data_IF_051260791995
#
_entry.id   IF_051260791995
#
_cell.length_a   1.000
_cell.length_b   1.000
_cell.length_c   1.000
_cell.angle_alpha   90.00
_cell.angle_beta   90.00
_cell.angle_gamma   90.00
#
_symmetry.space_group_name_H-M   'P 1'
#
loop_
_entity.id
_entity.type
_entity.pdbx_description
1 polymer ?
#
# COMPACT_ATOMS: atom_id res chain seq x y z
N UNK A 1 37.16 12.03 34.33
CA UNK A 1 38.38 12.61 34.14
C UNK A 1 38.43 14.05 33.61
N UNK A 2 38.32 14.96 33.89
CA UNK A 2 39.71 16.02 33.90
C UNK A 2 39.71 16.65 32.52
N UNK A 3 39.82 18.07 31.95
CA UNK A 3 40.09 19.30 33.10
C UNK A 3 39.70 20.44 32.24
N UNK A 4 38.82 21.61 32.45
CA UNK A 4 39.80 23.03 32.43
C UNK A 4 40.62 23.19 32.04
N UNK A 5 40.69 24.55 31.52
CA UNK A 5 40.09 25.92 31.69
C UNK A 5 40.82 26.84 30.65
N UNK A 6 40.52 28.45 31.14
CA UNK A 6 40.92 29.46 30.29
C UNK A 6 42.15 29.81 30.32
N UNK A 7 42.38 30.42 29.21
CA UNK A 7 43.96 31.52 29.26
C UNK A 7 43.79 32.60 27.95
N UNK A 8 43.27 34.18 28.85
CA UNK A 8 44.01 35.23 29.16
C UNK A 8 45.13 36.13 28.03
N UNK A 9 44.13 37.25 28.15
CA UNK A 9 45.18 38.71 27.20
C UNK A 9 45.98 38.22 26.29
N UNK A 10 45.22 39.35 25.36
CA UNK A 10 46.30 40.52 24.75
C UNK A 10 45.46 41.75 24.99
N UNK A 11 45.64 42.85 25.63
CA UNK A 11 45.71 44.23 25.86
C UNK A 11 46.66 44.70 25.04
N UNK A 12 46.25 45.83 24.29
CA UNK A 12 47.21 46.86 23.33
C UNK A 12 46.06 47.48 22.52
N UNK A 13 45.68 48.98 23.47
CA UNK A 13 45.80 50.41 23.29
C UNK A 13 46.35 50.16 22.01
N UNK A 14 45.43 51.31 21.27
CA UNK A 14 45.20 52.27 20.09
C UNK A 14 43.87 53.39 20.96
N UNK A 15 44.21 54.49 21.43
CA UNK A 15 43.76 55.96 21.93
C UNK A 15 43.89 56.30 20.79
N UNK A 16 42.45 56.50 19.92
CA UNK A 16 41.66 57.27 18.70
C UNK A 16 40.77 58.24 19.68
N UNK A 17 41.44 59.34 19.08
CA UNK A 17 41.08 60.93 20.10
C UNK A 17 39.30 60.58 19.64
N UNK A 18 38.52 61.05 20.27
CA UNK A 18 37.11 60.87 20.70
C UNK A 18 36.78 62.71 20.75
N UNK A 19 36.65 63.40 19.21
CA UNK A 19 36.32 64.80 18.97
C UNK A 19 34.93 64.42 19.09
N UNK A 20 34.04 65.40 19.92
CA UNK A 20 32.22 65.44 20.51
C UNK A 20 32.45 66.06 18.82
N UNK A 21 31.67 65.29 17.75
CA UNK A 21 31.00 66.35 17.11
C UNK A 21 29.65 66.64 17.80
N UNK A 22 29.35 68.01 17.71
CA UNK A 22 28.20 68.51 17.94
C UNK A 22 27.31 68.71 17.38
N UNK A 23 26.14 67.67 17.21
CA UNK A 23 24.91 67.12 16.59
C UNK A 23 23.90 68.75 16.72
N UNK A 24 23.74 69.32 16.15
CA UNK A 24 23.12 70.06 16.06
C UNK A 24 21.16 69.70 16.17
N UNK A 25 20.71 68.90 16.89
CA UNK A 25 19.47 68.53 16.74
C UNK A 25 17.96 69.78 16.53
N UNK A 26 18.37 69.73 15.12
CA UNK A 26 17.29 71.02 14.79
C UNK A 26 15.96 69.72 15.09
N UNK A 27 15.18 69.83 15.86
CA UNK A 27 13.74 69.31 16.57
C UNK A 27 12.92 69.91 15.38
N UNK A 28 12.56 69.24 14.22
CA UNK A 28 11.40 68.88 13.40
C UNK A 28 10.00 68.75 14.10
N UNK A 29 9.32 69.11 14.09
CA UNK A 29 7.57 69.32 15.01
C UNK A 29 7.01 67.93 13.51
N UNK A 30 7.75 66.79 14.23
CA UNK A 30 7.31 65.60 13.93
C UNK A 30 5.73 65.21 14.06
N UNK A 31 4.80 66.05 12.83
CA UNK A 31 3.06 65.72 12.73
C UNK A 31 2.87 64.35 13.69
N UNK A 32 2.21 64.10 14.60
CA UNK A 32 1.68 63.17 15.22
C UNK A 32 0.77 62.18 14.98
N UNK A 33 0.10 62.70 13.74
CA UNK A 33 -1.03 62.30 12.45
C UNK A 33 -0.41 61.60 11.65
N UNK A 34 0.85 62.23 11.28
CA UNK A 34 1.30 60.80 9.68
C UNK A 34 1.95 59.85 10.14
N UNK A 35 2.49 59.63 11.48
CA UNK A 35 3.56 58.32 12.37
C UNK A 35 2.21 57.53 12.34
N UNK A 36 1.43 57.76 13.16
CA UNK A 36 -0.09 56.69 13.02
C UNK A 36 -0.49 56.32 11.48
N UNK A 37 -1.16 57.36 10.67
CA UNK A 37 -1.20 56.34 9.65
C UNK A 37 -0.19 55.24 8.84
N UNK A 38 0.91 55.55 9.21
CA UNK A 38 1.89 54.54 8.56
C UNK A 38 2.32 53.64 9.67
N UNK A 39 1.27 53.41 11.00
CA UNK A 39 1.86 52.38 11.45
C UNK A 39 0.40 51.43 11.13
N UNK A 40 -0.52 51.94 10.87
CA UNK A 40 -1.91 51.60 10.57
C UNK A 40 -1.56 50.84 9.28
N UNK A 41 -1.11 51.61 8.16
CA UNK A 41 -0.83 51.20 6.73
C UNK A 41 0.07 49.81 7.06
N UNK A 42 0.98 50.34 7.56
CA UNK A 42 2.46 48.62 7.70
C UNK A 42 1.00 47.47 8.65
N UNK A 43 0.20 48.00 9.88
CA UNK A 43 -0.29 46.46 10.05
C UNK A 43 -1.19 45.98 8.60
N UNK A 44 -1.69 46.80 8.31
CA UNK A 44 -2.59 46.57 7.04
C UNK A 44 -2.18 45.38 6.01
N UNK A 45 -0.46 45.83 5.50
CA UNK A 45 -0.03 45.05 4.65
C UNK A 45 0.42 43.99 5.10
N UNK A 46 1.11 43.85 6.69
CA UNK A 46 0.98 42.52 7.67
C UNK A 46 0.40 41.86 7.66
N UNK A 47 -0.89 42.40 7.78
CA UNK A 47 -2.19 41.31 7.76
C UNK A 47 -2.27 40.75 6.40
N UNK A 48 -2.63 41.31 5.28
CA UNK A 48 -2.73 41.37 4.06
C UNK A 48 -1.61 40.00 3.49
N UNK A 49 -0.35 40.03 4.13
CA UNK A 49 0.61 39.10 3.47
C UNK A 49 0.52 38.14 4.19
N UNK A 50 -0.37 38.39 5.68
CA UNK A 50 -0.02 37.24 6.56
C UNK A 50 -1.23 35.85 6.22
N UNK A 51 -2.58 36.72 5.36
CA UNK A 51 -3.31 36.26 5.08
C UNK A 51 -3.23 35.52 3.25
N UNK A 52 -2.64 36.16 2.69
CA UNK A 52 -1.49 35.61 1.34
C UNK A 52 -0.89 34.48 1.38
N UNK A 53 -0.44 34.63 2.55
CA UNK A 53 0.75 32.81 3.16
C UNK A 53 0.05 32.22 3.52
N UNK A 54 -1.35 32.30 4.32
CA UNK A 54 -2.23 31.61 4.53
C UNK A 54 -2.80 30.37 3.40
N UNK A 55 -3.47 31.35 2.58
CA UNK A 55 -4.09 31.01 1.15
C UNK A 55 -3.07 30.40 0.68
N UNK A 56 -1.89 30.82 -0.11
CA UNK A 56 -1.15 29.89 -0.47
C UNK A 56 -0.54 28.40 0.44
N UNK A 57 -0.65 28.84 1.28
CA UNK A 57 -0.06 27.52 2.22
C UNK A 57 -1.48 26.38 2.49
N UNK A 58 -2.56 26.55 2.21
CA UNK A 58 -3.67 25.94 1.97
C UNK A 58 -4.15 25.48 0.92
N UNK A 59 -3.51 26.24 -0.54
CA UNK A 59 -3.56 25.77 -1.87
C UNK A 59 -2.36 24.59 -1.91
N UNK A 60 -1.35 24.56 -1.75
CA UNK A 60 -0.22 23.84 -1.87
C UNK A 60 -0.13 22.82 -0.47
N UNK A 61 -0.90 22.82 0.28
CA UNK A 61 -1.27 21.27 0.99
C UNK A 61 -2.76 20.99 0.82
N UNK A 62 -3.90 21.41 -0.35
CA UNK A 62 -4.13 20.75 -0.70
C UNK A 62 -3.67 19.96 -2.07
N UNK A 63 -3.15 20.56 -2.94
CA UNK A 63 -2.75 20.37 -3.77
C UNK A 63 -1.70 19.19 -3.77
N UNK A 64 -0.81 19.28 -2.90
CA UNK A 64 -0.16 18.03 -2.36
C UNK A 64 -0.48 16.86 -1.77
N UNK A 65 -1.44 17.26 -1.30
CA UNK A 65 -2.62 15.99 -0.51
C UNK A 65 -3.54 15.24 -1.54
N UNK A 66 -4.23 16.27 -2.88
CA UNK A 66 -4.38 15.44 -3.86
C UNK A 66 -3.18 14.56 -4.69
N UNK A 67 -2.17 14.66 -5.12
CA UNK A 67 -1.25 14.17 -5.53
C UNK A 67 -0.72 13.01 -4.90
N UNK A 68 -0.92 12.97 -3.30
CA UNK A 68 -0.36 11.76 -2.54
C UNK A 68 -1.61 10.88 -2.80
N UNK A 69 -2.70 11.18 -2.81
CA UNK A 69 -4.11 9.95 -2.61
C UNK A 69 -4.10 9.47 -4.10
N UNK A 70 -3.60 10.19 -5.13
CA UNK A 70 -3.68 9.61 -6.64
C UNK A 70 -2.19 8.58 -6.44
N UNK A 71 -1.64 8.99 -6.61
CA UNK A 71 -0.53 8.12 -6.24
C UNK A 71 -0.51 6.82 -5.43
N UNK A 72 -1.37 7.10 -4.22
CA UNK A 72 -1.88 5.99 -3.48
C UNK A 72 -2.87 4.73 -3.99
N UNK A 73 -3.94 5.84 -4.48
CA UNK A 73 -4.49 5.16 -5.54
C UNK A 73 -3.60 3.82 -6.95
N UNK A 74 -3.10 4.51 -7.17
CA UNK A 74 -2.01 3.97 -8.77
C UNK A 74 -1.13 3.15 -8.32
N UNK A 75 -0.65 3.09 -6.78
CA UNK A 75 -0.16 1.91 -6.32
C UNK A 75 -1.04 0.66 -5.64
N UNK A 76 -2.17 1.35 -4.90
CA UNK A 76 -3.25 0.18 -4.36
C UNK A 76 -3.48 -0.88 -6.13
N UNK A 77 -3.57 -0.15 -6.95
CA UNK A 77 -4.35 -0.51 -8.01
C UNK A 77 -3.25 -1.73 -9.01
N UNK A 78 -1.72 -0.77 -8.65
CA UNK A 78 -0.76 -1.76 -9.34
C UNK A 78 -0.39 -3.42 -7.78
N UNK A 79 -0.58 -2.76 -6.88
CA UNK A 79 -0.54 -3.75 -6.12
C UNK A 79 -1.50 -5.22 -6.35
N UNK A 80 -2.78 -4.74 -6.76
CA UNK A 80 -3.91 -5.50 -6.93
C UNK A 80 -3.89 -6.53 -7.98
N UNK A 81 -3.42 -5.19 -9.32
CA UNK A 81 -3.45 -6.46 -10.62
C UNK A 81 -2.83 -7.58 -10.46
N UNK A 82 -1.24 -7.23 -9.83
CA UNK A 82 0.18 -8.30 -9.70
C UNK A 82 -0.60 -9.19 -8.36
N UNK A 83 -1.29 -9.17 -7.80
CA UNK A 83 -1.51 -10.15 -6.77
C UNK A 83 -2.51 -11.03 -7.47
N UNK A 84 -3.74 -10.47 -8.56
CA UNK A 84 -4.84 -10.84 -9.60
C UNK A 84 -3.98 -11.94 -10.55
N UNK A 85 -3.10 -11.52 -11.09
CA UNK A 85 -2.12 -12.24 -12.21
C UNK A 85 -1.67 -13.35 -11.29
N UNK A 86 -0.94 -13.48 -10.33
CA UNK A 86 -0.75 -14.56 -9.68
C UNK A 86 -1.55 -15.57 -9.33
N UNK A 87 -2.50 -14.75 -8.73
CA UNK A 87 -3.88 -15.67 -8.69
C UNK A 87 -4.55 -16.67 -9.98
N UNK A 88 -4.60 -15.91 -10.92
CA UNK A 88 -5.47 -16.39 -12.24
C UNK A 88 -4.04 -17.51 -12.18
N UNK A 89 -2.65 -17.19 -12.50
CA UNK A 89 -1.76 -18.37 -12.57
C UNK A 89 -1.76 -19.58 -12.13
N UNK A 90 -1.88 -19.22 -10.72
CA UNK A 90 -2.72 -20.20 -9.81
C UNK A 90 -3.32 -21.02 -10.27
N UNK A 91 -4.72 -20.55 -9.85
CA UNK A 91 -5.94 -21.55 -10.99
C UNK A 91 -5.76 -21.96 -11.94
N UNK A 92 -5.12 -21.36 -12.92
CA UNK A 92 -4.61 -22.11 -13.87
C UNK A 92 -4.00 -23.62 -13.79
N UNK A 93 -2.59 -23.49 -12.92
CA UNK A 93 -1.64 -24.66 -12.66
C UNK A 93 -2.89 -25.54 -11.80
N UNK A 94 -4.18 -25.45 -11.02
CA UNK A 94 -4.83 -26.00 -10.03
C UNK A 94 -5.50 -26.87 -11.01
N UNK A 95 -6.09 -26.51 -12.18
CA UNK A 95 -6.52 -26.97 -13.35
C UNK A 95 -6.08 -27.71 -14.24
N UNK A 96 -4.93 -27.61 -14.73
CA UNK A 96 -4.12 -28.08 -15.16
C UNK A 96 -4.15 -29.63 -14.17
N UNK A 97 -3.52 -29.46 -12.88
CA UNK A 97 -3.52 -30.69 -12.01
C UNK A 97 -4.50 -31.85 -11.78
N UNK A 98 -6.16 -30.88 -11.70
CA UNK A 98 -6.83 -31.70 -11.96
C UNK A 98 -7.28 -32.73 -13.07
N UNK A 99 -6.62 -31.93 -14.50
CA UNK A 99 -7.22 -32.80 -15.70
C UNK A 99 -5.90 -33.70 -15.72
N UNK A 100 -4.60 -33.86 -15.37
CA UNK A 100 -3.78 -35.21 -15.05
C UNK A 100 -4.33 -35.95 -13.92
N UNK A 101 -4.91 -35.30 -12.76
CA UNK A 101 -5.36 -36.48 -11.99
C UNK A 101 -6.91 -37.27 -12.42
N UNK A 102 -8.04 -36.90 -13.22
CA UNK A 102 -9.09 -37.00 -14.29
C UNK A 102 -8.32 -38.49 -15.15
N UNK A 103 -7.18 -37.80 -16.01
CA UNK A 103 -6.66 -38.75 -17.38
C UNK A 103 -5.93 -39.92 -16.12
N UNK A 104 -5.18 -39.72 -15.52
CA UNK A 104 -4.37 -40.85 -14.50
C UNK A 104 -5.48 -41.64 -13.88
N UNK A 105 -6.77 -41.55 -13.67
CA UNK A 105 -8.10 -41.95 -12.50
C UNK A 105 -8.40 -42.93 -13.91
N UNK A 106 -8.91 -42.38 -14.81
CA UNK A 106 -9.34 -42.89 -16.22
C UNK A 106 -8.37 -44.18 -16.98
N UNK A 107 -7.30 -43.83 -17.00
CA UNK A 107 -6.16 -45.33 -16.94
C UNK A 107 -6.73 -46.08 -15.95
N UNK A 108 -6.89 -45.66 -14.84
CA UNK A 108 -6.30 -46.85 -13.69
C UNK A 108 -8.13 -47.66 -13.93
N UNK A 109 -8.82 -46.92 -14.38
CA UNK A 109 -10.45 -47.52 -14.31
C UNK A 109 -10.28 -48.50 -15.72
N UNK A 110 -9.50 -48.23 -16.26
CA UNK A 110 -9.40 -49.32 -17.82
C UNK A 110 -8.49 -50.42 -17.99
N UNK A 111 -7.61 -50.41 -16.80
CA UNK A 111 -6.56 -51.39 -16.42
C UNK A 111 -7.26 -52.50 -15.26
N UNK A 112 -8.15 -51.37 -14.25
CA UNK A 112 -8.80 -52.52 -13.66
C UNK A 112 -10.36 -52.20 -13.58
N UNK A 113 -11.52 -52.99 -13.57
CA UNK A 113 -12.75 -52.46 -13.83
C UNK A 113 -13.41 -52.52 -12.26
N UNK A 114 -12.46 -53.15 -11.89
CA UNK A 114 -13.20 -53.55 -10.12
C UNK A 114 -12.64 -52.41 -8.85
N UNK A 115 -11.80 -51.34 -9.10
CA UNK A 115 -11.49 -50.38 -8.38
C UNK A 115 -12.39 -49.61 -8.03
N UNK A 116 -12.90 -49.52 -6.75
CA UNK A 116 -13.89 -48.23 -6.33
C UNK A 116 -13.31 -46.90 -6.25
N UNK A 117 -13.52 -46.02 -7.34
CA UNK A 117 -13.38 -44.71 -7.52
C UNK A 117 -14.07 -43.83 -6.86
N UNK A 118 -15.13 -44.21 -6.57
CA UNK A 118 -16.30 -43.28 -6.41
C UNK A 118 -15.88 -41.48 -5.15
N UNK A 119 -14.81 -42.09 -4.21
CA UNK A 119 -14.70 -41.07 -3.28
C UNK A 119 -13.63 -40.42 -4.13
N UNK A 120 -12.77 -40.76 -4.90
CA UNK A 120 -11.56 -40.17 -5.69
C UNK A 120 -12.70 -39.13 -6.62
N UNK A 121 -14.04 -39.98 -6.83
CA UNK A 121 -14.40 -38.51 -7.99
C UNK A 121 -15.38 -37.30 -7.86
N UNK A 122 -15.65 -37.78 -6.08
CA UNK A 122 -16.09 -36.99 -5.45
C UNK A 122 -15.18 -35.98 -5.01
N UNK A 123 -13.93 -35.75 -4.06
CA UNK A 123 -13.37 -34.97 -4.23
C UNK A 123 -13.01 -34.29 -5.85
N UNK A 124 -12.96 -34.97 -6.53
CA UNK A 124 -12.61 -33.84 -7.93
C UNK A 124 -13.47 -32.99 -8.42
N UNK A 125 -14.83 -33.43 -8.28
CA UNK A 125 -15.84 -32.87 -8.33
C UNK A 125 -16.02 -31.38 -7.41
N UNK A 126 -15.55 -31.90 -6.08
CA UNK A 126 -15.64 -30.63 -4.96
C UNK A 126 -14.43 -29.80 -5.38
N UNK A 127 -13.15 -30.08 -5.89
CA UNK A 127 -12.09 -29.16 -6.64
C UNK A 127 -12.40 -28.66 -7.50
N UNK A 128 -13.57 -28.93 -8.69
CA UNK A 128 -13.48 -28.14 -9.46
C UNK A 128 -14.57 -26.94 -9.60
N UNK A 129 -15.35 -27.46 -8.59
CA UNK A 129 -16.63 -26.27 -7.76
C UNK A 129 -15.97 -25.30 -7.29
N UNK A 130 -14.77 -25.68 -6.10
CA UNK A 130 -13.88 -24.53 -5.83
C UNK A 130 -13.45 -23.64 -6.82
N UNK A 131 -12.96 -24.28 -7.38
CA UNK A 131 -11.89 -23.54 -8.42
C UNK A 131 -12.70 -22.57 -9.57
N UNK A 132 -14.21 -23.39 -9.62
CA UNK A 132 -15.27 -22.19 -10.45
C UNK A 132 -15.86 -21.19 -9.50
N UNK A 133 -15.83 -21.04 -8.58
CA UNK A 133 -16.42 -20.32 -7.49
C UNK A 133 -14.87 -19.77 -7.13
N UNK A 134 -13.96 -20.05 -7.10
CA UNK A 134 -12.63 -19.04 -6.80
C UNK A 134 -12.46 -18.22 -8.12
N UNK A 135 -13.16 -18.52 -9.25
CA UNK A 135 -12.65 -18.09 -10.72
C UNK A 135 -14.00 -16.79 -10.48
N UNK A 136 -15.06 -16.97 -10.27
CA UNK A 136 -15.83 -16.02 -9.99
C UNK A 136 -15.53 -14.96 -9.21
N UNK A 137 -15.09 -15.52 -7.73
CA UNK A 137 -14.42 -14.61 -7.24
C UNK A 137 -13.26 -13.50 -7.42
N UNK A 138 -12.61 -14.12 -8.19
CA UNK A 138 -11.47 -13.07 -9.00
C UNK A 138 -12.04 -12.13 -9.95
N UNK A 139 -12.96 -12.53 -10.43
CA UNK A 139 -13.87 -11.97 -11.46
C UNK A 139 -14.56 -10.35 -10.35
N UNK A 140 -15.40 -10.75 -9.49
CA UNK A 140 -15.90 -9.96 -8.70
C UNK A 140 -15.07 -9.02 -8.02
N UNK A 141 -14.16 -9.65 -7.78
CA UNK A 141 -12.80 -8.82 -7.00
C UNK A 141 -12.04 -7.62 -8.06
N UNK A 142 -12.05 -8.27 -9.59
CA UNK A 142 -12.08 -7.04 -10.22
C UNK A 142 -12.88 -5.97 -10.64
N UNK A 143 -13.90 -6.65 -10.86
CA UNK A 143 -15.41 -5.74 -10.70
C UNK A 143 -15.38 -4.45 -9.59
N UNK A 144 -14.90 -4.80 -8.25
CA UNK A 144 -14.93 -4.10 -7.08
C UNK A 144 -14.12 -3.11 -6.91
N UNK A 145 -12.76 -3.12 -7.62
CA UNK A 145 -11.33 -2.34 -7.22
C UNK A 145 -12.17 -0.87 -7.50
N UNK A 146 -12.73 -0.52 -8.74
CA UNK A 146 -13.20 0.70 -8.61
C UNK A 146 -13.78 1.86 -7.81
N UNK A 147 -14.98 0.65 -7.87
CA UNK A 147 -15.25 1.02 -5.95
C UNK A 147 -14.69 1.48 -4.56
N UNK A 148 -13.79 0.47 -4.50
CA UNK A 148 -12.86 0.49 -3.74
C UNK A 148 -12.46 1.96 -3.71
N UNK A 149 -11.69 2.10 -4.76
CA UNK A 149 -10.89 3.22 -5.16
C UNK A 149 -11.84 4.66 -4.82
N UNK A 150 -12.84 4.41 -5.11
CA UNK A 150 -13.64 5.43 -4.96
C UNK A 150 -13.42 6.40 -3.46
N UNK A 151 -13.74 5.37 -2.87
CA UNK A 151 -13.93 5.73 -1.22
C UNK A 151 -12.12 6.76 -0.89
N UNK A 152 -12.93 7.89 -0.04
CA UNK A 152 -11.47 8.70 -0.13
C UNK A 152 -10.13 8.42 0.63
N UNK A 153 -10.73 7.31 1.30
CA UNK A 153 -9.37 6.87 2.55
C UNK A 153 -8.79 6.11 1.74
N UNK A 154 -7.53 5.91 1.12
CA UNK A 154 -6.91 4.98 0.51
C UNK A 154 -6.19 3.79 1.33
N UNK A 155 -6.28 4.47 2.86
CA UNK A 155 -5.97 3.12 3.76
C UNK A 155 -6.97 1.85 4.00
N UNK A 156 -8.21 2.44 4.24
CA UNK A 156 -9.32 1.79 4.37
C UNK A 156 -9.33 0.83 2.55
N UNK A 157 -9.39 1.72 1.83
CA UNK A 157 -9.28 0.79 0.44
C UNK A 157 -8.39 0.01 -0.04
N UNK A 158 -7.07 0.13 0.89
CA UNK A 158 -5.46 -0.84 0.65
C UNK A 158 -6.52 -2.42 1.53
N UNK A 159 -6.69 -1.79 2.90
CA UNK A 159 -7.07 -2.84 4.04
C UNK A 159 -8.11 -4.02 2.85
N UNK A 160 -9.26 -3.26 2.46
CA UNK A 160 -10.01 -3.99 1.51
C UNK A 160 -9.82 -4.96 0.27
N UNK A 161 -8.58 -4.16 -0.19
CA UNK A 161 -8.32 -5.13 -1.59
C UNK A 161 -7.44 -6.64 -1.14
N UNK A 162 -6.45 -5.46 0.36
CA UNK A 162 -6.19 -7.41 0.54
C UNK A 162 -6.77 -7.99 1.79
N UNK A 163 -8.00 -7.77 1.95
CA UNK A 163 -8.93 -8.84 2.23
C UNK A 163 -9.37 -9.67 1.65
N UNK A 164 -9.68 -8.98 0.29
CA UNK A 164 -10.45 -9.88 -0.72
C UNK A 164 -8.85 -10.75 -1.50
N UNK A 165 -8.05 -10.25 -1.98
CA UNK A 165 -6.92 -11.08 -2.17
C UNK A 165 -6.61 -12.62 -0.99
N UNK A 166 -6.57 -11.78 0.25
CA UNK A 166 -6.37 -12.87 1.42
C UNK A 166 -7.71 -14.15 1.10
N UNK A 167 -8.67 -13.84 0.69
CA UNK A 167 -9.98 -14.72 1.05
C UNK A 167 -9.45 -15.48 -0.58
N UNK A 168 -9.68 -15.11 -1.74
CA UNK A 168 -9.00 -15.85 -3.15
C UNK A 168 -8.07 -17.07 -2.60
N UNK A 169 -6.93 -16.31 -2.18
CA UNK A 169 -5.76 -16.75 -1.64
C UNK A 169 -6.18 -18.81 -0.79
N UNK A 170 -6.79 -18.06 0.34
CA UNK A 170 -7.23 -19.49 1.22
C UNK A 170 -8.33 -20.05 0.27
N UNK A 171 -8.95 -20.07 -0.26
CA UNK A 171 -9.74 -20.50 -1.43
C UNK A 171 -9.30 -21.72 -2.57
N UNK A 172 -7.78 -20.97 -3.05
CA UNK A 172 -6.83 -21.79 -3.85
C UNK A 172 -5.82 -22.64 -3.04
N UNK A 173 -5.88 -22.53 -1.39
CA UNK A 173 -4.96 -23.20 -0.85
C UNK A 173 -5.52 -24.38 -0.23
N UNK A 174 -6.75 -24.15 -0.21
CA UNK A 174 -7.80 -25.13 0.26
C UNK A 174 -8.05 -26.26 -1.05
N UNK A 175 -8.35 -25.51 -2.12
CA UNK A 175 -8.21 -26.45 -3.50
C UNK A 175 -6.95 -27.24 -3.71
N UNK A 176 -6.01 -26.92 -3.46
CA UNK A 176 -4.78 -27.30 -3.52
C UNK A 176 -4.43 -28.75 -2.70
N UNK A 177 -4.85 -28.34 -1.24
CA UNK A 177 -5.09 -29.58 -0.08
C UNK A 177 -6.06 -30.45 -0.49
N UNK A 178 -7.16 -30.44 -1.01
CA UNK A 178 -7.95 -31.57 -1.70
C UNK A 178 -7.48 -32.32 -2.70
N UNK A 179 -6.46 -31.55 -4.02
CA UNK A 179 -5.63 -32.21 -5.15
C UNK A 179 -4.54 -33.07 -4.24
N UNK A 180 -3.99 -32.55 -3.28
CA UNK A 180 -2.59 -33.31 -2.65
C UNK A 180 -3.62 -34.56 -1.91
N UNK A 181 -4.70 -34.42 -1.38
CA UNK A 181 -5.61 -35.58 -1.14
C UNK A 181 -6.28 -36.83 -1.72
N UNK A 182 -6.41 -36.36 -3.14
CA UNK A 182 -6.56 -37.20 -4.36
C UNK A 182 -5.41 -37.83 -4.82
N UNK A 183 -4.48 -37.18 -4.90
CA UNK A 183 -3.33 -37.56 -5.45
C UNK A 183 -2.62 -39.05 -4.23
N UNK A 184 -2.86 -38.66 -3.34
CA UNK A 184 -2.83 -39.68 -2.30
C UNK A 184 -3.47 -41.08 -2.52
N UNK A 185 -5.32 -40.73 -2.46
CA UNK A 185 -5.92 -42.04 -2.07
C UNK A 185 -5.70 -42.58 -3.85
N UNK A 186 -5.01 -41.95 -5.02
CA UNK A 186 -4.71 -42.64 -6.26
C UNK A 186 -3.12 -43.60 -6.12
N UNK A 187 -2.81 -43.06 -5.29
CA UNK A 187 -1.30 -43.63 -4.97
C UNK A 187 -1.49 -45.05 -4.18
N UNK A 188 -2.47 -44.55 -3.10
CA UNK A 188 -3.07 -46.01 -2.37
C UNK A 188 -3.73 -47.15 -2.99
N UNK A 189 -4.59 -46.66 -4.20
CA UNK A 189 -5.33 -47.62 -5.02
C UNK A 189 -3.88 -48.35 -6.04
N UNK A 190 -2.79 -48.26 -6.17
CA UNK A 190 -1.52 -48.91 -6.88
C UNK A 190 -0.76 -49.45 -5.90
N UNK A 191 -0.93 -49.31 -4.89
CA UNK A 191 -0.13 -50.50 -4.03
C UNK A 191 -0.68 -51.11 -3.19
N UNK A 192 -2.05 -51.13 -2.84
CA UNK A 192 -2.46 -52.49 -2.27
C UNK A 192 -2.69 -53.45 -2.94
N UNK A 193 -2.15 -53.28 -4.78
CA UNK A 193 -2.60 -54.33 -5.74
C UNK A 193 -1.16 -55.08 -6.01
N UNK A 194 -0.04 -54.92 -5.10
CA UNK A 194 1.06 -55.75 -5.05
C UNK A 194 1.13 -56.58 -4.40
N UNK A 195 0.29 -58.02 -4.78
CA UNK A 195 0.50 -58.99 -3.95
C UNK A 195 2.05 -59.83 -4.43
N UNK A 196 2.34 -60.35 -3.03
CA UNK A 196 3.68 -61.14 -3.57
C UNK A 196 2.99 -62.30 -4.33
N UNK A 197 3.83 -62.78 -5.59
CA UNK A 197 3.77 -63.71 -6.22
C UNK A 197 4.17 -65.12 -5.20
#
# INVERSE_FOLDING_TARGET
>A
MKKTAKILLILSLLLISFSPIQAQTKTFPVSRCSHRARLDALKQQIETRKQEIKLNIQEKQATMTAKLNDQRKLNITKYFNQMIERLEAVLIKLNQQVSRIESRLAKLKQEDSGLDTKEIEQWIADAKDRLSATNEAILTAKNSLPVILENNDPKAAFADVKALIKEIKAQLQETHRILVHVIGLIKGLKVGQSIPS
#
